data_IF_468074436292
#
_entry.id   IF_468074436292
#
_cell.length_a   1.000
_cell.length_b   1.000
_cell.length_c   1.000
_cell.angle_alpha   90.00
_cell.angle_beta   90.00
_cell.angle_gamma   90.00
#
_symmetry.space_group_name_H-M   'P 1'
#
loop_
_entity.id
_entity.type
_entity.pdbx_description
1 polymer ?
#
# COMPACT_ATOMS: atom_id res chain seq x y z
N UNK A 1 52.22 24.22 18.49
CA UNK A 1 51.89 25.00 19.93
C UNK A 1 50.42 24.20 19.74
N UNK A 2 49.94 23.21 20.66
CA UNK A 2 48.59 22.56 20.80
C UNK A 2 49.06 21.23 19.97
N UNK A 3 49.05 20.00 19.94
CA UNK A 3 48.74 19.12 20.91
C UNK A 3 47.60 18.28 20.21
N UNK A 4 47.63 16.99 19.97
CA UNK A 4 46.74 16.11 19.61
C UNK A 4 46.89 14.70 21.09
N UNK A 5 45.66 14.14 21.34
CA UNK A 5 45.92 13.39 22.32
C UNK A 5 44.71 12.07 21.94
N UNK A 6 45.31 10.74 21.87
CA UNK A 6 43.97 10.14 21.86
C UNK A 6 44.41 8.80 22.81
N UNK A 7 42.98 8.41 23.63
CA UNK A 7 42.60 7.83 24.59
C UNK A 7 42.83 6.23 24.40
N UNK A 8 43.24 5.46 25.24
CA UNK A 8 43.38 4.21 25.38
C UNK A 8 42.52 3.89 26.03
N UNK A 9 41.96 2.01 25.15
CA UNK A 9 41.19 1.23 25.73
C UNK A 9 41.94 0.19 26.25
N UNK A 10 41.82 -0.19 27.45
CA UNK A 10 42.28 -0.57 28.53
C UNK A 10 41.28 -2.45 28.50
N UNK A 11 42.50 -3.78 29.16
CA UNK A 11 42.20 -5.01 28.95
C UNK A 11 41.19 -5.17 29.89
N UNK A 12 40.28 -6.64 29.91
CA UNK A 12 39.48 -7.53 30.91
C UNK A 12 40.38 -8.34 30.50
N UNK A 13 40.47 -9.34 31.86
CA UNK A 13 40.82 -10.80 31.95
C UNK A 13 39.77 -11.84 31.93
N UNK A 14 40.43 -12.66 31.51
CA UNK A 14 39.84 -14.70 32.11
C UNK A 14 39.27 -14.31 33.60
N UNK A 15 38.57 -15.06 33.95
CA UNK A 15 37.98 -15.87 35.38
C UNK A 15 36.55 -17.04 35.30
N UNK A 16 36.94 -18.06 34.76
CA UNK A 16 36.52 -18.98 35.27
C UNK A 16 35.10 -19.65 35.98
N UNK A 17 34.64 -20.88 35.47
CA UNK A 17 33.77 -21.37 36.27
C UNK A 17 33.75 -21.67 37.90
N UNK A 18 32.44 -21.86 38.26
CA UNK A 18 32.09 -23.53 38.31
C UNK A 18 30.72 -23.98 38.83
N UNK A 19 31.12 -25.30 38.02
CA UNK A 19 29.93 -26.40 38.11
C UNK A 19 29.03 -26.49 39.52
N UNK A 20 27.58 -27.10 39.82
CA UNK A 20 27.26 -28.35 40.24
C UNK A 20 26.06 -29.11 39.88
N UNK A 21 25.71 -30.23 40.57
CA UNK A 21 25.27 -31.27 40.11
C UNK A 21 23.99 -31.21 40.30
N UNK A 22 22.78 -32.16 39.97
CA UNK A 22 22.08 -32.90 40.39
C UNK A 22 20.13 -33.07 39.88
N UNK A 23 20.27 -34.33 39.13
CA UNK A 23 19.43 -35.34 39.61
C UNK A 23 17.77 -35.03 38.70
N UNK A 24 16.94 -35.64 38.44
CA UNK A 24 16.80 -36.77 38.41
C UNK A 24 15.20 -37.09 37.29
N UNK A 25 15.83 -38.16 36.70
CA UNK A 25 14.51 -39.51 35.58
C UNK A 25 13.44 -39.32 35.35
N UNK A 26 12.94 -39.20 34.14
CA UNK A 26 11.85 -40.32 33.19
C UNK A 26 10.98 -40.86 34.20
N UNK A 27 9.95 -41.24 34.10
CA UNK A 27 9.07 -42.52 33.90
C UNK A 27 7.99 -42.74 32.74
N UNK A 28 8.38 -43.71 31.99
CA UNK A 28 7.35 -44.42 31.03
C UNK A 28 6.76 -44.92 32.03
N UNK A 29 5.24 -44.96 31.19
CA UNK A 29 4.21 -46.01 31.79
C UNK A 29 3.51 -46.34 31.20
N UNK A 30 3.38 -47.43 30.14
CA UNK A 30 2.37 -48.06 29.58
C UNK A 30 1.72 -49.30 30.02
N UNK A 31 0.24 -49.23 30.02
CA UNK A 31 -0.54 -50.31 29.98
C UNK A 31 -1.76 -50.22 29.42
N UNK A 32 -2.16 -51.63 29.15
CA UNK A 32 -3.01 -52.06 27.95
C UNK A 32 -4.34 -52.22 28.43
N UNK A 33 -5.28 -52.21 27.29
CA UNK A 33 -6.43 -52.74 26.98
C UNK A 33 -7.23 -53.74 28.04
N UNK A 34 -9.08 -53.92 27.59
CA UNK A 34 -10.14 -54.64 27.70
C UNK A 34 -11.19 -54.08 28.68
N UNK A 35 -12.40 -54.56 28.50
CA UNK A 35 -13.19 -55.01 27.42
C UNK A 35 -14.38 -54.99 27.67
N UNK A 36 -15.48 -54.73 27.43
CA UNK A 36 -17.05 -54.87 26.93
C UNK A 36 -18.08 -54.19 27.93
N UNK A 37 -19.43 -54.15 27.80
CA UNK A 37 -20.79 -54.26 26.75
C UNK A 37 -22.06 -53.71 26.64
N UNK A 38 -22.62 -53.85 25.49
CA UNK A 38 -24.08 -53.21 24.77
C UNK A 38 -24.84 -52.97 26.38
N UNK A 39 -25.33 -51.70 25.88
CA UNK A 39 -26.85 -52.03 26.09
C UNK A 39 -27.81 -51.24 24.69
N UNK A 40 -28.95 -51.70 24.50
CA UNK A 40 -29.79 -51.31 23.08
C UNK A 40 -30.26 -50.22 23.07
N UNK A 41 -30.58 -49.88 21.86
CA UNK A 41 -31.65 -49.20 20.90
C UNK A 41 -32.54 -49.22 20.97
N UNK A 42 -33.55 -48.15 20.50
CA UNK A 42 -34.45 -48.22 18.87
C UNK A 42 -34.40 -47.26 18.21
N UNK A 43 -33.91 -47.75 16.82
CA UNK A 43 -34.10 -47.23 15.76
C UNK A 43 -35.02 -46.57 15.09
N UNK A 44 -35.14 -45.64 14.04
CA UNK A 44 -36.37 -45.79 13.10
C UNK A 44 -35.22 -45.14 11.43
N UNK A 45 -36.02 -46.03 10.80
CA UNK A 45 -35.48 -46.24 9.25
C UNK A 45 -36.05 -45.49 8.30
N UNK A 46 -35.49 -44.82 7.76
CA UNK A 46 -36.11 -44.36 5.98
C UNK A 46 -35.54 -45.08 5.00
N UNK A 47 -35.77 -45.88 4.38
CA UNK A 47 -35.43 -46.58 3.06
C UNK A 47 -35.05 -45.76 2.09
N UNK A 48 -34.30 -45.69 0.88
CA UNK A 48 -33.44 -45.01 -0.20
C UNK A 48 -34.49 -46.30 -0.58
N UNK A 49 -35.06 -45.53 -1.84
CA UNK A 49 -35.53 -45.44 -3.62
C UNK A 49 -34.71 -44.79 -4.64
N UNK A 50 -34.16 -45.90 -5.14
CA UNK A 50 -33.61 -45.40 -6.59
C UNK A 50 -34.63 -45.39 -7.82
N UNK A 51 -34.30 -44.27 -8.85
CA UNK A 51 -34.64 -44.32 -9.75
C UNK A 51 -33.89 -43.43 -10.74
N UNK A 52 -33.28 -44.28 -11.53
CA UNK A 52 -32.23 -43.99 -12.95
C UNK A 52 -33.07 -43.57 -14.00
N UNK A 53 -32.85 -42.35 -14.62
CA UNK A 53 -33.75 -42.00 -15.67
C UNK A 53 -32.19 -40.98 -16.46
N UNK A 54 -31.77 -41.39 -17.72
CA UNK A 54 -31.18 -40.70 -19.03
C UNK A 54 -31.71 -39.82 -19.10
N UNK A 55 -31.04 -38.41 -19.41
CA UNK A 55 -31.36 -36.97 -20.29
C UNK A 55 -30.62 -36.19 -20.94
N UNK A 56 -29.65 -36.39 -21.90
CA UNK A 56 -28.79 -35.26 -22.44
C UNK A 56 -29.68 -34.06 -22.16
N UNK A 57 -28.91 -33.07 -22.02
CA UNK A 57 -28.87 -31.75 -22.45
C UNK A 57 -27.84 -30.83 -22.46
N UNK A 58 -27.11 -30.80 -23.58
CA UNK A 58 -25.90 -30.13 -24.18
C UNK A 58 -26.55 -28.70 -24.31
N UNK A 59 -26.21 -27.55 -24.15
CA UNK A 59 -26.02 -26.01 -25.32
C UNK A 59 -27.54 -25.06 -24.80
N UNK A 60 -27.29 -24.21 -24.36
CA UNK A 60 -27.59 -23.06 -25.15
C UNK A 60 -27.82 -21.58 -23.81
N UNK A 61 -26.87 -21.16 -23.49
CA UNK A 61 -27.22 -19.47 -22.85
C UNK A 61 -25.94 -18.85 -23.34
N UNK A 62 -25.90 -17.94 -24.20
CA UNK A 62 -25.38 -16.29 -24.36
C UNK A 62 -24.07 -16.13 -23.75
N UNK A 63 -23.08 -16.04 -24.31
CA UNK A 63 -22.24 -15.21 -24.51
C UNK A 63 -22.93 -14.07 -24.35
N UNK A 64 -22.91 -13.38 -23.29
CA UNK A 64 -23.45 -12.09 -22.78
C UNK A 64 -21.91 -11.12 -23.41
N UNK A 65 -21.81 -11.21 -24.74
CA UNK A 65 -20.79 -9.95 -24.84
C UNK A 65 -21.20 -8.69 -24.21
N UNK A 66 -21.31 -8.53 -22.61
CA UNK A 66 -21.42 -7.23 -21.99
C UNK A 66 -20.02 -6.53 -23.43
N UNK A 67 -21.01 -5.14 -23.73
CA UNK A 67 -19.83 -3.79 -24.57
C UNK A 67 -19.33 -4.03 -23.02
N UNK A 68 -17.39 -4.34 -23.06
CA UNK A 68 -17.25 -4.15 -21.89
C UNK A 68 -16.21 -3.28 -22.56
N UNK A 69 -16.32 -1.75 -21.82
CA UNK A 69 -15.63 -0.39 -21.95
C UNK A 69 -14.65 -1.26 -22.13
N UNK A 70 -13.21 -0.73 -22.73
CA UNK A 70 -11.90 -1.23 -22.43
C UNK A 70 -10.83 -0.81 -20.90
N UNK A 71 -11.10 -1.11 -20.07
CA UNK A 71 -10.48 -0.98 -18.47
C UNK A 71 -10.40 -1.91 -17.70
N UNK A 72 -10.15 -2.20 -16.38
CA UNK A 72 -9.93 -3.23 -15.26
C UNK A 72 -10.74 -3.89 -15.05
N UNK A 73 -11.79 -3.97 -15.24
CA UNK A 73 -12.88 -4.31 -14.74
C UNK A 73 -12.78 -5.89 -14.03
N UNK A 74 -12.52 -6.32 -15.02
CA UNK A 74 -11.73 -7.97 -14.52
C UNK A 74 -10.57 -7.98 -14.62
N UNK A 75 -9.76 -7.73 -13.73
CA UNK A 75 -8.22 -7.56 -13.62
C UNK A 75 -7.64 -9.10 -13.71
N UNK A 76 -8.20 -10.47 -13.04
CA UNK A 76 -8.33 -11.54 -13.34
C UNK A 76 -8.78 -11.79 -14.92
N UNK A 77 -9.46 -11.88 -14.80
CA UNK A 77 -10.08 -12.38 -16.99
C UNK A 77 -9.38 -12.35 -17.84
N UNK A 78 -7.94 -11.86 -17.89
CA UNK A 78 -7.17 -11.85 -18.97
C UNK A 78 -5.77 -11.76 -18.16
N UNK A 79 -5.30 -11.65 -17.07
CA UNK A 79 -4.10 -11.82 -16.62
C UNK A 79 -3.86 -13.38 -16.82
N UNK A 80 -3.27 -14.11 -18.12
CA UNK A 80 -2.54 -15.31 -17.88
C UNK A 80 -1.24 -15.52 -17.79
N UNK A 81 -0.48 -13.95 -18.36
CA UNK A 81 0.70 -14.63 -18.62
C UNK A 81 1.44 -13.13 -18.09
N UNK A 82 1.31 -12.46 -16.97
CA UNK A 82 2.00 -11.94 -16.31
C UNK A 82 1.34 -12.09 -14.81
N UNK A 83 0.85 -13.07 -14.64
CA UNK A 83 0.01 -13.82 -13.39
C UNK A 83 1.33 -13.73 -12.60
N UNK A 84 1.47 -13.16 -11.38
CA UNK A 84 1.93 -13.93 -9.93
C UNK A 84 1.91 -13.70 -8.87
N UNK A 85 2.24 -14.84 -7.70
CA UNK A 85 1.28 -14.75 -6.58
C UNK A 85 1.53 -13.86 -5.68
N UNK A 86 1.99 -13.03 -6.19
CA UNK A 86 2.51 -11.62 -5.32
C UNK A 86 2.68 -10.37 -5.90
N UNK A 87 2.70 -9.38 -5.58
CA UNK A 87 3.53 -8.44 -6.58
C UNK A 87 4.63 -8.20 -6.38
N UNK A 88 5.44 -8.52 -5.16
CA UNK A 88 6.88 -8.88 -5.43
C UNK A 88 7.47 -9.97 -6.45
N UNK A 89 8.14 -9.25 -7.78
CA UNK A 89 8.33 -10.70 -8.54
C UNK A 89 10.15 -10.61 -8.42
N UNK A 90 11.07 -11.42 -8.86
CA UNK A 90 12.15 -11.36 -9.14
C UNK A 90 12.85 -11.32 -10.67
N UNK A 91 13.94 -10.49 -10.61
CA UNK A 91 14.83 -10.34 -12.01
C UNK A 91 14.80 -11.45 -12.90
N UNK A 92 14.32 -12.84 -12.88
CA UNK A 92 14.43 -14.21 -13.35
C UNK A 92 13.07 -13.92 -14.41
N UNK A 93 11.80 -13.52 -13.49
CA UNK A 93 10.23 -13.16 -14.04
C UNK A 93 10.41 -11.74 -14.90
N UNK A 94 10.73 -10.55 -14.56
CA UNK A 94 10.86 -9.57 -15.26
C UNK A 94 11.89 -10.03 -16.80
N UNK A 95 12.93 -10.70 -16.75
CA UNK A 95 13.65 -11.12 -17.97
C UNK A 95 12.79 -11.81 -18.95
N UNK A 96 12.22 -12.79 -18.25
CA UNK A 96 11.25 -13.69 -18.74
C UNK A 96 10.11 -12.99 -20.22
N UNK A 97 9.62 -12.13 -19.03
CA UNK A 97 8.85 -10.68 -20.01
C UNK A 97 9.33 -9.90 -20.85
N UNK A 98 10.48 -10.03 -20.89
CA UNK A 98 11.38 -8.87 -21.79
C UNK A 98 12.07 -9.41 -23.00
N UNK A 99 12.22 -11.15 -22.58
CA UNK A 99 12.44 -11.98 -23.68
C UNK A 99 11.19 -12.37 -24.74
N UNK A 100 10.08 -12.35 -24.08
CA UNK A 100 8.76 -12.54 -24.74
C UNK A 100 8.27 -11.54 -25.36
N UNK A 101 8.86 -10.08 -25.33
CA UNK A 101 8.59 -8.91 -26.04
C UNK A 101 7.22 -8.88 -25.82
N UNK A 102 7.36 -8.68 -24.05
CA UNK A 102 6.16 -7.81 -22.98
C UNK A 102 5.99 -6.65 -23.35
N UNK A 103 7.60 -6.25 -22.49
CA UNK A 103 8.08 -4.95 -22.08
C UNK A 103 7.55 -4.10 -23.51
N UNK A 104 6.87 -2.54 -23.07
CA UNK A 104 6.32 -1.76 -24.13
C UNK A 104 5.85 -2.52 -25.80
N UNK A 105 4.49 -3.74 -25.35
CA UNK A 105 4.37 -4.00 -26.26
C UNK A 105 3.65 -2.86 -27.34
N UNK A 106 3.41 -2.96 -28.21
CA UNK A 106 2.95 -2.13 -29.17
C UNK A 106 1.83 -2.37 -29.25
N UNK A 107 1.18 -3.61 -29.69
CA UNK A 107 0.22 -3.72 -29.24
C UNK A 107 -0.82 -3.52 -28.64
N UNK A 108 -1.81 -2.11 -28.45
CA UNK A 108 -2.73 -2.18 -27.28
C UNK A 108 -3.68 -3.03 -26.98
N UNK A 109 -4.16 -3.76 -27.59
CA UNK A 109 -5.23 -4.88 -27.27
C UNK A 109 -4.85 -6.04 -26.48
N UNK A 110 -3.65 -6.02 -26.35
CA UNK A 110 -2.85 -7.40 -25.64
C UNK A 110 -3.30 -7.00 -24.40
N UNK A 111 -2.98 -8.36 -23.37
CA UNK A 111 -3.36 -8.03 -21.82
C UNK A 111 -1.49 -8.29 -21.34
N UNK A 112 -0.73 -9.02 -22.27
CA UNK A 112 0.42 -9.05 -21.68
C UNK A 112 1.42 -7.82 -21.85
N UNK A 113 0.89 -6.99 -22.00
CA UNK A 113 1.59 -5.46 -21.79
C UNK A 113 2.26 -5.21 -20.73
N UNK A 114 3.44 -5.13 -21.10
CA UNK A 114 4.32 -4.58 -19.31
C UNK A 114 5.08 -3.29 -19.42
N UNK A 115 4.93 -2.51 -19.17
CA UNK A 115 5.46 -1.37 -18.67
C UNK A 115 6.70 -1.14 -17.62
N UNK A 116 8.03 -1.15 -17.57
CA UNK A 116 8.90 -0.98 -16.71
C UNK A 116 8.91 0.96 -16.04
N UNK A 117 8.95 0.82 -14.71
CA UNK A 117 8.77 2.71 -14.44
C UNK A 117 10.19 1.99 -13.91
N UNK A 118 10.81 3.06 -13.95
CA UNK A 118 12.34 3.52 -13.24
C UNK A 118 12.31 4.70 -12.29
N UNK A 119 12.01 3.93 -10.81
CA UNK A 119 11.51 5.44 -9.48
C UNK A 119 12.97 6.22 -9.25
N UNK A 120 13.73 6.55 -10.43
CA UNK A 120 14.43 7.35 -9.91
C UNK A 120 14.55 8.88 -9.89
N UNK A 121 16.26 9.15 -9.79
CA UNK A 121 16.37 10.51 -10.52
C UNK A 121 16.42 10.56 -12.37
N UNK A 122 16.77 11.88 -12.80
CA UNK A 122 16.85 11.82 -14.28
C UNK A 122 18.70 11.35 -14.56
N UNK A 123 18.96 11.48 -13.62
CA UNK A 123 20.61 11.60 -13.83
C UNK A 123 21.41 9.98 -13.76
N UNK A 124 20.78 9.64 -12.87
CA UNK A 124 20.69 7.92 -12.55
C UNK A 124 19.73 7.20 -13.31
N UNK A 125 19.15 7.22 -14.18
CA UNK A 125 18.35 6.72 -15.05
C UNK A 125 18.98 7.44 -16.48
N UNK A 126 19.75 8.43 -16.62
CA UNK A 126 20.43 8.71 -17.73
C UNK A 126 22.40 7.90 -18.06
N UNK A 127 22.51 7.37 -16.62
CA UNK A 127 23.09 6.63 -16.51
C UNK A 127 23.02 5.15 -17.02
N UNK A 128 22.26 4.32 -16.36
CA UNK A 128 21.88 3.31 -16.92
C UNK A 128 20.50 2.66 -15.95
N UNK A 129 20.09 1.75 -17.08
CA UNK A 129 18.45 1.00 -16.30
C UNK A 129 18.15 0.45 -16.99
N UNK A 130 16.79 -0.93 -16.61
CA UNK A 130 16.70 -1.75 -17.22
C UNK A 130 16.67 -1.80 -18.55
N UNK A 131 16.63 -2.52 -19.93
CA UNK A 131 16.48 -2.55 -20.57
C UNK A 131 14.66 -2.11 -21.41
N UNK A 132 13.96 -0.86 -21.91
CA UNK A 132 13.03 -0.19 -22.26
C UNK A 132 12.14 -0.40 -21.30
N UNK A 133 12.71 0.44 -20.05
CA UNK A 133 12.04 0.83 -18.67
C UNK A 133 12.21 2.36 -18.87
N UNK A 134 11.25 3.12 -18.22
CA UNK A 134 10.81 4.36 -18.77
C UNK A 134 10.84 4.99 -17.27
N UNK A 135 11.31 6.35 -17.16
CA UNK A 135 11.55 7.41 -16.31
C UNK A 135 10.39 7.47 -15.41
N UNK A 136 10.06 7.37 -14.03
CA UNK A 136 9.09 8.00 -13.18
C UNK A 136 10.18 8.91 -12.17
N UNK A 137 9.82 10.17 -12.00
CA UNK A 137 10.97 10.96 -11.37
C UNK A 137 10.70 11.44 -10.36
N UNK A 138 11.62 10.86 -9.61
CA UNK A 138 11.52 10.92 -7.92
C UNK A 138 11.56 12.31 -7.25
N UNK A 139 11.84 12.82 -8.27
CA UNK A 139 12.14 14.61 -7.94
C UNK A 139 10.23 15.44 -7.59
N UNK A 140 9.40 15.01 -8.24
CA UNK A 140 8.25 15.41 -8.74
C UNK A 140 7.07 14.32 -8.90
N UNK A 141 7.19 13.31 -8.98
CA UNK A 141 6.67 12.26 -9.69
C UNK A 141 5.92 11.41 -8.46
N UNK A 142 6.25 11.17 -6.92
CA UNK A 142 6.15 10.29 -6.17
C UNK A 142 5.08 11.37 -4.87
N UNK A 143 5.07 12.26 -5.12
CA UNK A 143 5.05 13.25 -3.63
C UNK A 143 4.43 14.55 -4.52
N UNK A 144 3.31 15.44 -3.66
CA UNK A 144 2.92 16.58 -3.98
C UNK A 144 2.52 17.41 -2.89
N UNK A 145 2.64 18.52 -2.86
CA UNK A 145 2.10 19.64 -1.94
C UNK A 145 0.77 19.66 -1.64
N UNK A 146 -0.26 19.31 -0.81
CA UNK A 146 -1.78 19.02 -0.76
C UNK A 146 -2.19 20.05 0.39
N UNK A 147 -3.36 20.80 0.18
CA UNK A 147 -3.63 21.06 1.38
C UNK A 147 -4.50 19.62 2.21
N UNK A 148 -5.03 19.98 3.70
CA UNK A 148 -5.42 18.58 4.04
C UNK A 148 -5.55 18.72 5.66
N UNK A 149 -7.21 18.98 5.94
CA UNK A 149 -7.76 19.31 7.02
C UNK A 149 -7.16 21.04 6.91
N UNK A 150 -6.49 21.83 8.10
CA UNK A 150 -5.78 23.20 8.15
C UNK A 150 -4.55 23.51 7.29
N UNK A 151 -4.04 22.53 6.69
CA UNK A 151 -2.43 23.44 6.21
C UNK A 151 -2.01 22.29 5.23
N UNK A 152 -1.07 22.61 4.44
CA UNK A 152 -0.43 22.19 3.36
C UNK A 152 0.43 21.24 3.88
N UNK A 153 0.52 20.38 2.98
CA UNK A 153 1.80 18.95 3.60
C UNK A 153 2.75 18.82 2.29
N UNK A 154 3.80 18.49 2.32
CA UNK A 154 4.70 18.68 0.89
C UNK A 154 4.85 16.79 0.54
N UNK A 155 4.44 15.89 1.03
CA UNK A 155 4.49 14.62 0.95
C UNK A 155 3.33 13.64 0.85
N UNK A 156 2.41 14.68 0.10
CA UNK A 156 0.81 14.13 -0.15
C UNK A 156 1.21 13.29 -1.27
N UNK A 157 -0.13 12.37 -1.76
CA UNK A 157 -0.27 11.44 -2.98
C UNK A 157 -0.77 12.27 -3.85
N UNK A 158 0.12 12.24 -5.21
CA UNK A 158 -0.25 13.63 -6.33
C UNK A 158 -1.65 12.87 -6.87
N UNK A 159 -2.15 14.01 -7.05
CA UNK A 159 -3.60 14.61 -7.70
C UNK A 159 -3.95 13.40 -9.37
N UNK A 160 -5.18 13.64 -9.57
CA UNK A 160 -5.52 12.79 -11.18
C UNK A 160 -4.70 13.57 -12.07
N UNK A 161 -4.52 15.01 -12.48
CA UNK A 161 -3.92 15.22 -13.03
C UNK A 161 -2.64 14.87 -13.32
N UNK A 162 -1.97 14.75 -12.35
CA UNK A 162 -0.63 14.38 -12.18
C UNK A 162 -0.12 12.88 -12.96
N UNK A 163 -1.07 11.95 -11.92
CA UNK A 163 -1.10 10.97 -12.57
C UNK A 163 -1.74 10.66 -13.84
N UNK A 164 -2.63 10.97 -14.41
CA UNK A 164 -2.92 11.09 -15.94
C UNK A 164 -1.77 11.30 -16.83
N UNK A 165 -0.98 12.80 -16.74
CA UNK A 165 0.26 12.88 -17.06
C UNK A 165 1.28 11.84 -16.99
N UNK A 166 1.96 11.44 -16.05
CA UNK A 166 2.10 9.80 -15.94
C UNK A 166 1.91 8.71 -16.72
N UNK A 167 0.84 8.55 -16.69
CA UNK A 167 0.12 7.45 -17.31
C UNK A 167 0.44 7.56 -18.62
N UNK A 168 -0.19 8.50 -19.08
CA UNK A 168 0.17 8.73 -20.48
C UNK A 168 1.10 8.60 -21.30
N UNK A 169 2.01 9.66 -20.94
CA UNK A 169 3.98 9.90 -21.57
C UNK A 169 4.29 8.15 -21.21
N UNK A 170 4.13 7.17 -20.12
CA UNK A 170 4.39 5.85 -20.14
C UNK A 170 3.71 4.91 -20.92
N UNK A 171 2.88 5.24 -21.96
CA UNK A 171 2.29 4.25 -22.47
C UNK A 171 1.27 3.66 -21.62
N UNK A 172 0.96 3.45 -20.95
CA UNK A 172 0.05 2.48 -19.73
C UNK A 172 -1.76 2.69 -20.10
N UNK A 173 -1.87 1.52 -20.28
CA UNK A 173 -3.45 1.75 -20.55
C UNK A 173 -3.99 0.67 -19.84
N UNK A 174 -5.81 0.50 -20.21
CA UNK A 174 -6.30 -0.77 -19.07
C UNK A 174 -5.97 -1.81 -19.64
N UNK A 175 -5.24 -2.79 -20.25
CA UNK A 175 -4.37 -4.08 -20.48
C UNK A 175 -2.87 -4.07 -20.05
N UNK A 176 -2.31 -3.06 -19.58
CA UNK A 176 -1.11 -3.18 -18.63
C UNK A 176 -0.82 -3.57 -17.51
N UNK A 177 0.45 -4.28 -17.56
CA UNK A 177 1.04 -4.73 -16.17
C UNK A 177 2.09 -3.73 -16.23
N UNK A 178 1.67 -2.74 -14.77
CA UNK A 178 3.53 -1.93 -14.40
C UNK A 178 3.84 -3.03 -13.69
N UNK A 179 5.82 -2.51 -13.48
CA UNK A 179 6.39 -3.13 -12.62
C UNK A 179 7.02 -2.21 -12.51
N UNK A 180 6.89 -1.53 -11.26
CA UNK A 180 7.93 -0.47 -10.78
C UNK A 180 9.52 -1.14 -10.15
N UNK A 181 10.70 -0.76 -10.58
CA UNK A 181 11.85 -0.59 -10.22
C UNK A 181 13.02 0.62 -9.78
N UNK A 182 13.88 0.32 -9.31
CA UNK A 182 14.60 1.77 -8.76
C UNK A 182 16.16 1.25 -9.21
N UNK A 183 16.52 2.64 -9.39
CA UNK A 183 18.26 2.88 -9.95
C UNK A 183 19.09 1.87 -9.34
N UNK A 184 20.08 1.68 -9.84
CA UNK A 184 21.18 1.44 -8.96
C UNK A 184 21.76 1.94 -7.62
N UNK A 185 21.23 1.23 -6.31
CA UNK A 185 21.72 2.21 -4.96
C UNK A 185 20.69 3.12 -4.80
N UNK A 186 19.49 2.96 -5.14
CA UNK A 186 18.27 3.77 -5.45
C UNK A 186 17.76 3.15 -4.14
N UNK A 187 16.31 4.07 -3.63
CA UNK A 187 15.56 3.80 -2.62
C UNK A 187 14.20 2.82 -3.10
N UNK A 188 14.06 2.20 -2.09
CA UNK A 188 13.00 0.88 -2.32
C UNK A 188 11.84 1.71 -1.37
N UNK A 189 12.02 2.65 -0.57
CA UNK A 189 10.64 3.29 -0.34
C UNK A 189 10.40 3.98 -1.58
N UNK A 190 10.98 4.27 -3.02
CA UNK A 190 10.53 5.16 -3.81
C UNK A 190 9.07 3.92 -4.91
N UNK A 191 9.83 2.70 -4.82
CA UNK A 191 9.12 1.98 -5.52
C UNK A 191 8.02 1.29 -4.55
N UNK A 192 8.18 1.07 -3.50
CA UNK A 192 6.81 1.31 -2.94
C UNK A 192 6.04 2.35 -2.86
N UNK A 193 6.34 3.75 -2.59
CA UNK A 193 5.38 4.81 -2.86
C UNK A 193 4.77 4.92 -4.63
N UNK A 194 5.43 4.57 -5.36
CA UNK A 194 4.84 4.27 -6.42
C UNK A 194 3.80 3.25 -6.64
N UNK A 195 4.10 1.98 -6.08
CA UNK A 195 2.69 1.34 -5.98
C UNK A 195 1.67 1.89 -4.99
N UNK A 196 1.91 2.29 -4.22
CA UNK A 196 0.97 2.83 -3.41
C UNK A 196 -0.03 4.08 -4.10
N UNK A 197 0.55 4.55 -4.42
CA UNK A 197 0.06 5.64 -5.74
C UNK A 197 -0.87 5.62 -6.91
N UNK A 198 -0.62 4.21 -7.10
CA UNK A 198 -1.18 3.51 -8.52
C UNK A 198 -2.40 2.74 -7.94
N UNK A 199 -2.08 1.71 -6.49
CA UNK A 199 -3.18 1.04 -6.01
C UNK A 199 -4.49 2.45 -5.72
N UNK A 200 -4.05 3.85 -5.05
CA UNK A 200 -5.31 4.70 -4.74
C UNK A 200 -5.71 4.49 -5.76
N UNK A 201 -4.73 5.20 -7.04
CA UNK A 201 -6.01 5.41 -8.32
C UNK A 201 -6.84 4.50 -8.65
N UNK A 202 -6.54 3.28 -8.48
CA UNK A 202 -7.52 2.26 -8.95
C UNK A 202 -6.88 1.48 -9.67
N UNK A 203 -5.88 0.84 -10.13
CA UNK A 203 -4.85 0.12 -10.48
C UNK A 203 -5.06 -0.78 -9.55
N UNK A 204 -5.19 -2.17 -10.10
CA UNK A 204 -5.57 -3.42 -9.61
C UNK A 204 -4.18 -4.36 -9.26
N UNK A 205 -4.40 -4.58 -7.80
CA UNK A 205 -2.95 -4.91 -6.88
C UNK A 205 -2.54 -6.42 -8.33
N UNK A 206 -3.02 -6.98 -9.05
CA UNK A 206 -2.46 -8.02 -9.55
C UNK A 206 -1.96 -7.89 -10.49
N UNK A 207 -2.01 -6.25 -11.16
CA UNK A 207 -1.23 -5.38 -12.31
C UNK A 207 -0.45 -4.97 -11.92
N UNK A 208 0.02 -4.78 -10.52
CA UNK A 208 0.99 -3.99 -10.07
C UNK A 208 2.27 -4.68 -9.88
N UNK A 209 3.57 -4.42 -10.05
CA UNK A 209 4.88 -5.64 -9.56
C UNK A 209 5.42 -4.64 -9.46
N UNK A 210 6.55 -5.06 -8.23
CA UNK A 210 7.79 -4.49 -7.63
C UNK A 210 8.64 -5.53 -8.17
N UNK A 211 10.06 -4.99 -8.49
CA UNK A 211 11.22 -5.60 -8.84
C UNK A 211 12.10 -5.74 -7.74
N UNK A 212 12.28 -6.96 -6.96
CA UNK A 212 12.76 -7.55 -5.86
C UNK A 212 14.55 -6.70 -5.70
N UNK A 213 14.91 -5.40 -5.17
CA UNK A 213 16.28 -5.19 -5.22
C UNK A 213 16.70 -4.62 -6.93
N UNK A 214 15.82 -4.03 -7.88
CA UNK A 214 15.53 -3.00 -9.09
C UNK A 214 17.17 -3.34 -9.61
N UNK A 215 17.69 -2.65 -10.01
CA UNK A 215 18.81 -2.45 -11.01
C UNK A 215 19.73 -3.48 -10.62
N UNK A 216 20.00 -3.62 -9.19
CA UNK A 216 21.37 -4.09 -8.49
C UNK A 216 21.01 -5.71 -8.94
N UNK A 217 19.41 -6.17 -8.38
CA UNK A 217 18.72 -7.61 -8.94
C UNK A 217 18.59 -8.08 -10.01
N UNK A 218 18.95 -6.99 -10.90
CA UNK A 218 18.81 -6.75 -12.56
C UNK A 218 19.99 -7.88 -13.23
N UNK A 219 21.40 -6.74 -12.30
CA UNK A 219 22.66 -7.12 -13.03
C UNK A 219 23.71 -8.54 -11.61
N UNK A 220 22.95 -8.70 -10.60
CA UNK A 220 23.57 -9.84 -9.98
C UNK A 220 22.71 -10.93 -10.53
N UNK A 221 21.66 -10.82 -11.30
CA UNK A 221 21.49 -12.10 -12.57
C UNK A 221 21.55 -12.53 -13.49
N UNK A 222 22.64 -11.51 -13.70
CA UNK A 222 23.65 -11.81 -15.36
C UNK A 222 22.57 -10.45 -16.25
N UNK A 223 21.78 -9.98 -15.94
CA UNK A 223 21.40 -9.34 -16.91
C UNK A 223 22.07 -7.65 -17.42
N UNK A 224 22.07 -7.37 -18.46
CA UNK A 224 22.86 -5.89 -18.99
C UNK A 224 21.79 -5.50 -18.68
N UNK A 225 22.10 -3.67 -18.31
CA UNK A 225 21.34 -2.32 -18.29
C UNK A 225 21.60 -1.86 -19.44
N UNK A 226 20.88 -0.78 -20.03
CA UNK A 226 21.05 0.00 -21.24
C UNK A 226 21.20 1.04 -20.14
N UNK A 227 21.58 2.05 -21.65
CA UNK A 227 21.42 3.71 -21.00
C UNK A 227 20.59 4.33 -22.02
N UNK A 228 19.76 3.58 -23.17
CA UNK A 228 18.78 4.04 -24.06
C UNK A 228 17.65 4.29 -24.17
N UNK A 229 16.75 5.52 -23.78
CA UNK A 229 15.65 5.56 -23.24
C UNK A 229 14.88 5.20 -24.16
N UNK A 230 13.95 4.70 -24.34
CA UNK A 230 12.75 3.84 -24.85
C UNK A 230 12.25 5.27 -25.70
N UNK A 231 11.92 5.24 -26.82
CA UNK A 231 10.12 5.90 -27.47
C UNK A 231 8.85 5.01 -27.38
N UNK A 232 8.25 5.28 -26.42
CA UNK A 232 6.73 4.92 -26.81
C UNK A 232 5.47 6.34 -27.19
N UNK A 233 4.49 5.39 -27.19
CA UNK A 233 3.27 5.72 -28.04
C UNK A 233 2.80 6.21 -26.51
N UNK A 234 2.23 7.61 -26.51
CA UNK A 234 1.06 8.02 -25.08
C UNK A 234 0.34 7.75 -25.83
N UNK A 235 -0.17 6.96 -24.46
CA UNK A 235 -1.65 6.54 -24.18
C UNK A 235 -2.79 7.83 -24.19
N UNK A 236 -4.17 7.57 -24.82
CA UNK A 236 -4.88 8.09 -24.11
C UNK A 236 -5.63 7.63 -22.80
N UNK A 237 -5.16 6.58 -22.12
CA UNK A 237 -5.48 6.41 -20.87
C UNK A 237 -5.67 7.24 -20.06
N UNK A 238 -6.94 7.37 -18.96
CA UNK A 238 -6.69 7.76 -18.28
C UNK A 238 -6.80 7.15 -16.90
N UNK A 239 -6.95 8.07 -15.23
CA UNK A 239 -7.23 6.89 -14.55
C UNK A 239 -8.58 7.04 -13.86
N UNK A 240 -9.74 8.26 -14.34
CA UNK A 240 -10.83 7.99 -14.55
C UNK A 240 -11.39 6.68 -15.75
N UNK A 241 -10.97 6.10 -16.32
CA UNK A 241 -11.09 4.42 -16.93
C UNK A 241 -11.15 3.40 -16.17
N UNK A 242 -10.44 3.79 -14.86
CA UNK A 242 -10.45 2.58 -13.90
C UNK A 242 -12.01 2.29 -13.22
N UNK A 243 -12.25 1.04 -12.61
CA UNK A 243 -13.69 0.45 -11.99
C UNK A 243 -13.67 1.51 -10.57
N UNK A 244 -12.75 2.07 -10.22
CA UNK A 244 -12.84 3.08 -8.77
C UNK A 244 -11.59 3.13 -8.28
N UNK A 245 -11.85 4.65 -7.71
CA UNK A 245 -10.46 4.59 -7.25
C UNK A 245 -10.60 4.18 -5.69
N UNK A 246 -9.57 3.64 -4.84
CA UNK A 246 -8.97 2.61 -4.05
C UNK A 246 -9.05 3.48 -2.81
N UNK A 247 -10.23 4.28 -2.35
CA UNK A 247 -10.16 5.36 -1.04
C UNK A 247 -10.14 5.18 0.33
N UNK A 248 -9.92 3.79 0.44
CA UNK A 248 -9.59 3.33 1.57
C UNK A 248 -8.28 3.09 2.54
N UNK A 249 -7.70 3.37 0.97
CA UNK A 249 -6.06 3.01 1.42
C UNK A 249 -5.61 4.15 1.39
N UNK A 250 -5.97 5.20 1.68
CA UNK A 250 -5.14 6.67 2.37
C UNK A 250 -6.09 6.89 3.26
N UNK A 251 -6.04 7.39 4.30
CA UNK A 251 -6.54 8.73 5.36
C UNK A 251 -5.53 9.87 5.30
N UNK A 252 -7.17 10.50 6.27
CA UNK A 252 -6.57 12.27 6.48
C UNK A 252 -6.30 12.21 7.99
N UNK A 253 -5.61 13.30 8.38
CA UNK A 253 -5.21 13.88 9.74
C UNK A 253 -6.53 13.95 10.25
N UNK A 254 -7.72 14.10 10.17
CA UNK A 254 -9.30 14.03 10.42
C UNK A 254 -9.65 12.49 10.79
N UNK A 255 -9.42 11.88 9.79
CA UNK A 255 -9.66 10.67 9.90
C UNK A 255 -9.06 9.69 10.82
N UNK A 256 -7.49 10.23 10.79
CA UNK A 256 -6.37 10.04 12.13
C UNK A 256 -6.89 9.95 13.45
N UNK A 257 -7.18 10.73 13.93
CA UNK A 257 -7.37 11.40 15.14
C UNK A 257 -8.57 11.21 15.61
N UNK A 258 -9.61 11.15 14.71
CA UNK A 258 -11.01 10.03 14.97
C UNK A 258 -11.09 8.89 15.27
N UNK A 259 -10.16 7.95 14.08
CA UNK A 259 -9.59 6.05 14.44
C UNK A 259 -8.88 6.89 15.80
N UNK A 260 -8.18 7.73 16.71
CA UNK A 260 -7.48 7.51 17.56
C UNK A 260 -8.46 7.74 19.05
N UNK A 261 -9.21 8.42 18.82
CA UNK A 261 -10.63 8.91 19.61
C UNK A 261 -11.53 7.79 19.92
N UNK A 262 -11.70 6.96 18.65
CA UNK A 262 -12.60 5.48 18.82
C UNK A 262 -11.95 4.64 19.46
N UNK A 263 -10.67 4.24 19.31
CA UNK A 263 -10.26 3.46 19.94
C UNK A 263 -9.88 3.71 21.48
N UNK A 264 -9.27 4.80 22.03
CA UNK A 264 -9.38 5.40 23.17
C UNK A 264 -11.01 5.46 23.64
N UNK A 265 -12.01 5.72 23.24
CA UNK A 265 -13.30 5.51 23.55
C UNK A 265 -13.96 4.16 23.57
N UNK A 266 -13.09 3.03 23.07
CA UNK A 266 -13.82 1.86 23.03
C UNK A 266 -14.60 1.28 22.14
N UNK A 267 -14.72 2.19 20.91
CA UNK A 267 -15.89 1.75 19.70
C UNK A 267 -15.08 1.71 18.59
N UNK A 268 -13.40 1.37 19.00
CA UNK A 268 -12.78 0.50 17.80
C UNK A 268 -11.74 -0.25 19.17
N UNK A 269 -11.90 -1.73 18.51
CA UNK A 269 -10.76 -2.53 19.46
C UNK A 269 -9.44 -2.91 18.68
N UNK A 270 -8.11 -2.63 19.64
CA UNK A 270 -7.17 -3.12 19.07
C UNK A 270 -6.76 -4.40 19.17
N UNK A 271 -7.69 -5.57 19.60
CA UNK A 271 -7.36 -6.68 19.97
C UNK A 271 -6.97 -7.76 19.01
N UNK A 272 -7.01 -8.78 19.03
CA UNK A 272 -6.46 -9.59 18.11
C UNK A 272 -7.34 -9.53 16.36
N UNK A 273 -8.36 -9.22 16.48
CA UNK A 273 -9.14 -9.39 15.29
C UNK A 273 -9.84 -7.98 14.81
N UNK A 274 -9.38 -6.98 15.98
CA UNK A 274 -9.34 -5.33 15.60
C UNK A 274 -8.54 -4.73 14.69
N UNK A 275 -8.04 -3.41 14.91
CA UNK A 275 -7.13 -2.78 14.05
C UNK A 275 -5.83 -2.84 14.90
N UNK A 276 -4.65 -1.96 13.75
CA UNK A 276 -3.67 -2.08 14.54
C UNK A 276 -2.71 -0.80 13.96
N UNK A 277 -2.36 0.38 14.73
CA UNK A 277 -1.47 1.51 14.42
C UNK A 277 -0.05 1.19 14.31
N UNK A 278 0.58 1.21 13.28
CA UNK A 278 1.67 0.92 13.47
C UNK A 278 3.09 2.43 12.65
N UNK A 279 3.37 2.64 14.04
CA UNK A 279 4.91 3.47 13.27
C UNK A 279 6.19 3.00 13.02
N UNK A 280 6.57 3.35 11.52
CA UNK A 280 7.55 2.95 10.67
C UNK A 280 8.84 4.02 11.03
N UNK A 281 8.66 5.15 11.39
CA UNK A 281 9.64 6.00 11.91
C UNK A 281 11.12 5.55 11.80
N UNK A 282 11.48 4.32 12.73
CA UNK A 282 12.52 4.13 12.84
C UNK A 282 13.33 4.60 14.10
N UNK A 283 14.33 4.30 14.54
CA UNK A 283 14.98 5.61 15.44
C UNK A 283 14.38 5.48 17.21
N UNK A 284 13.77 4.48 17.34
CA UNK A 284 12.77 4.11 18.80
C UNK A 284 12.54 5.01 19.15
N UNK A 285 11.45 6.17 18.56
CA UNK A 285 10.94 7.42 18.68
C UNK A 285 10.06 7.36 19.97
N UNK A 286 10.29 7.93 20.90
CA UNK A 286 9.52 8.30 22.24
C UNK A 286 8.61 9.27 22.40
N UNK A 287 7.90 9.81 21.27
CA UNK A 287 7.00 10.13 21.06
C UNK A 287 5.83 10.03 20.04
N UNK A 288 5.05 9.51 19.68
CA UNK A 288 4.07 8.81 18.53
C UNK A 288 2.74 8.83 18.62
N UNK A 289 1.64 8.63 17.68
CA UNK A 289 0.07 8.65 17.31
C UNK A 289 -0.17 7.69 19.02
N UNK A 290 -1.05 8.11 19.39
CA UNK A 290 -1.18 6.69 20.54
C UNK A 290 -1.71 5.98 20.23
N UNK A 291 -1.75 4.81 20.68
CA UNK A 291 -1.95 3.27 20.37
C UNK A 291 -1.57 2.49 19.21
N UNK A 292 -0.27 3.51 18.89
CA UNK A 292 0.63 3.11 17.58
C UNK A 292 1.99 2.08 18.42
N UNK A 293 1.84 0.79 17.86
CA UNK A 293 3.44 0.00 18.15
C UNK A 293 4.37 1.02 16.99
N UNK A 294 5.29 0.70 17.45
CA UNK A 294 6.49 1.62 17.10
C UNK A 294 7.18 0.39 16.52
N UNK A 295 7.94 0.17 15.29
CA UNK A 295 8.48 -0.22 14.65
C UNK A 295 9.60 0.22 13.71
N UNK A 296 10.34 -0.43 12.59
CA UNK A 296 11.36 0.35 11.49
C UNK A 296 11.01 -0.38 10.60
N UNK A 297 10.95 0.38 9.31
CA UNK A 297 10.71 0.20 7.97
C UNK A 297 11.92 -0.58 7.21
N UNK A 298 13.06 -0.51 8.05
CA UNK A 298 14.35 -1.42 7.44
C UNK A 298 14.07 -2.83 7.57
N UNK A 299 13.14 -2.39 9.05
CA UNK A 299 13.00 -4.34 9.00
C UNK A 299 12.39 -5.23 8.05
N UNK A 300 11.80 -4.89 7.25
CA UNK A 300 10.94 -5.23 5.86
C UNK A 300 12.04 -5.77 4.87
N UNK A 301 13.22 -5.39 5.16
CA UNK A 301 14.08 -5.68 3.85
C UNK A 301 16.04 -6.16 4.76
N UNK A 302 16.38 -6.74 3.57
CA UNK A 302 17.57 -6.85 3.81
C UNK A 302 18.69 -5.97 3.01
N UNK A 303 18.92 -5.04 4.11
CA UNK A 303 20.15 -4.55 3.17
C UNK A 303 21.14 -4.49 2.83
N UNK A 304 21.70 -4.83 1.45
CA UNK A 304 23.01 -5.24 1.16
C UNK A 304 23.88 -4.31 0.76
N UNK A 305 25.12 -4.03 1.51
CA UNK A 305 25.83 -2.81 1.35
C UNK A 305 26.51 -2.46 -0.11
N UNK A 306 26.04 -1.34 -0.22
CA UNK A 306 26.43 -0.92 -1.37
C UNK A 306 25.54 -1.16 -2.74
N UNK A 307 24.20 -1.76 -2.23
CA UNK A 307 23.20 -2.35 -3.27
C UNK A 307 21.78 -1.77 -2.50
N UNK A 308 20.74 -1.44 -3.98
CA UNK A 308 19.28 -1.07 -3.53
C UNK A 308 19.00 -2.82 -2.26
N UNK A 309 18.12 -2.12 -1.36
CA UNK A 309 17.56 -2.92 -0.03
C UNK A 309 16.49 -3.96 -1.01
N UNK A 310 16.99 -5.38 -0.66
CA UNK A 310 15.90 -6.56 -1.13
C UNK A 310 14.77 -6.83 -0.17
N UNK A 311 13.66 -6.66 -0.61
CA UNK A 311 12.69 -7.16 0.43
C UNK A 311 12.70 -8.62 0.45
N UNK A 312 12.50 -8.57 2.33
CA UNK A 312 12.93 -10.22 3.26
C UNK A 312 12.01 -11.03 2.62
N UNK A 313 12.29 -12.26 2.86
CA UNK A 313 10.99 -13.45 2.46
C UNK A 313 10.25 -13.69 3.69
N UNK A 314 8.69 -14.05 2.56
CA UNK A 314 7.30 -13.75 2.91
C UNK A 314 7.49 -14.75 4.70
N UNK A 315 8.37 -15.23 4.99
CA UNK A 315 8.37 -16.22 6.17
C UNK A 315 9.08 -15.01 7.42
N UNK A 316 10.13 -14.74 6.82
CA UNK A 316 10.71 -13.48 7.59
C UNK A 316 9.71 -12.32 8.10
N UNK A 317 8.88 -11.97 6.84
CA UNK A 317 7.98 -10.82 6.95
C UNK A 317 6.66 -11.34 8.21
N UNK A 318 6.19 -12.51 7.92
CA UNK A 318 5.19 -12.60 8.51
C UNK A 318 5.57 -12.89 9.74
N UNK A 319 6.87 -13.35 10.29
CA UNK A 319 7.67 -12.94 11.84
C UNK A 319 7.66 -11.70 12.13
N UNK A 320 8.41 -10.80 11.63
CA UNK A 320 8.34 -9.71 11.72
C UNK A 320 6.81 -8.72 12.29
N UNK A 321 5.85 -8.77 11.09
CA UNK A 321 4.40 -8.70 11.59
C UNK A 321 3.28 -9.20 12.56
N UNK A 322 3.90 -9.92 13.05
CA UNK A 322 2.96 -11.08 14.21
C UNK A 322 3.66 -11.05 15.37
N UNK A 323 5.48 -10.43 15.38
CA UNK A 323 5.76 -9.31 16.38
C UNK A 323 5.43 -8.22 16.93
N UNK A 324 5.10 -7.69 15.72
CA UNK A 324 4.12 -6.42 15.99
C UNK A 324 2.48 -6.59 16.29
N UNK A 325 2.14 -7.78 16.63
CA UNK A 325 1.10 -7.87 16.16
C UNK A 325 -0.01 -7.53 15.39
N UNK A 326 0.54 -7.61 13.92
CA UNK A 326 -0.09 -7.36 12.67
C UNK A 326 -0.19 -8.96 11.69
N UNK A 327 -1.71 -9.05 11.77
CA UNK A 327 -1.93 -10.64 11.31
C UNK A 327 -2.91 -10.49 10.25
N UNK A 328 -3.19 -11.20 9.59
CA UNK A 328 -4.07 -11.89 8.83
C UNK A 328 -5.45 -11.83 9.28
N UNK A 329 -5.72 -12.23 10.71
CA UNK A 329 -6.71 -11.54 11.20
C UNK A 329 -7.29 -9.95 11.51
N UNK A 330 -6.47 -9.26 11.26
CA UNK A 330 -6.47 -7.72 11.78
C UNK A 330 -7.42 -7.15 10.55
N UNK A 331 -8.73 -6.79 10.85
CA UNK A 331 -9.36 -6.19 10.37
C UNK A 331 -9.14 -4.73 9.22
N UNK A 332 -7.45 -4.61 9.75
CA UNK A 332 -6.66 -3.29 9.21
C UNK A 332 -5.92 -2.70 9.78
N UNK A 333 -4.85 -2.65 8.90
CA UNK A 333 -3.36 -1.92 9.56
C UNK A 333 -3.35 -0.68 9.23
N UNK A 334 -2.93 0.77 10.06
CA UNK A 334 -2.95 1.60 9.57
C UNK A 334 -1.45 2.27 9.50
N UNK A 335 -0.73 2.32 8.52
CA UNK A 335 0.92 2.46 8.81
C UNK A 335 1.00 3.92 8.56
N UNK A 336 2.05 4.59 9.31
CA UNK A 336 2.59 5.86 8.90
C UNK A 336 4.10 6.02 9.21
N UNK A 337 4.73 7.02 8.91
CA UNK A 337 5.95 7.61 9.53
C UNK A 337 6.31 8.83 9.64
N UNK A 338 7.73 9.16 9.08
CA UNK A 338 7.66 11.00 9.54
C UNK A 338 6.83 11.48 8.25
N UNK A 339 6.73 11.18 6.89
CA UNK A 339 6.15 11.78 5.90
C UNK A 339 5.71 10.80 4.89
N UNK A 340 4.73 9.98 5.30
CA UNK A 340 4.45 8.92 4.23
C UNK A 340 5.54 7.78 2.97
N UNK A 341 6.69 8.28 3.44
CA UNK A 341 7.48 7.63 2.75
C UNK A 341 7.96 6.56 3.13
N UNK A 342 8.48 6.31 4.30
CA UNK A 342 8.97 5.21 4.31
C UNK A 342 8.24 4.51 5.26
N UNK A 343 6.29 4.88 5.16
CA UNK A 343 5.13 3.77 5.52
C UNK A 343 5.07 3.48 4.25
N UNK A 344 4.71 3.84 3.06
CA UNK A 344 4.80 2.60 1.69
C UNK A 344 5.76 1.51 1.96
N UNK A 345 6.39 1.91 2.37
CA UNK A 345 7.18 -0.18 2.94
C UNK A 345 6.62 -1.19 3.32
N UNK A 346 5.83 -0.73 4.65
CA UNK A 346 4.80 -2.25 5.14
C UNK A 346 3.51 -1.51 4.64
N UNK A 347 3.47 -1.02 3.79
CA UNK A 347 2.12 -0.49 3.16
C UNK A 347 2.39 -1.57 1.83
N UNK A 348 3.44 -1.42 1.16
CA UNK A 348 3.48 -2.89 0.08
C UNK A 348 3.41 -3.96 0.95
N UNK A 349 4.37 -4.47 1.46
CA UNK A 349 4.35 -5.76 2.10
C UNK A 349 2.64 -6.02 2.43
N UNK A 350 2.15 -5.30 3.56
CA UNK A 350 0.83 -5.95 3.46
C UNK A 350 -0.14 -5.67 2.23
N UNK A 351 -0.43 -4.83 1.33
CA UNK A 351 -1.28 -5.15 0.14
C UNK A 351 -0.76 -5.77 -0.52
N UNK A 352 0.65 -6.03 -1.16
CA UNK A 352 1.00 -6.29 -2.27
C UNK A 352 1.54 -7.80 -2.15
N UNK A 353 2.36 -8.01 -0.82
CA UNK A 353 3.01 -9.29 -0.70
C UNK A 353 1.96 -10.52 0.12
N UNK A 354 1.50 -10.01 1.21
CA UNK A 354 0.71 -10.67 1.97
C UNK A 354 -1.38 -10.50 2.08
N UNK A 355 -1.21 -9.39 0.78
CA UNK A 355 -3.07 -9.03 0.67
C UNK A 355 -3.47 -9.20 2.02
N UNK A 356 -3.04 -8.59 3.07
CA UNK A 356 -3.72 -8.22 4.15
C UNK A 356 -4.68 -6.71 4.28
N UNK A 357 -5.47 -6.53 4.68
CA UNK A 357 -6.15 -5.05 4.46
C UNK A 357 -4.96 -3.94 5.76
N UNK A 358 -4.78 -2.71 5.11
CA UNK A 358 -4.37 -1.96 5.04
C UNK A 358 -4.06 -0.48 4.17
N UNK A 359 -3.95 0.46 5.77
CA UNK A 359 -4.53 1.81 4.69
C UNK A 359 -2.98 2.84 5.09
N UNK A 360 -2.63 3.83 4.50
CA UNK A 360 -1.62 4.62 4.78
C UNK A 360 -2.11 6.11 5.45
N UNK A 361 -1.59 6.52 6.63
CA UNK A 361 -1.86 7.96 7.06
C UNK A 361 -0.69 8.63 6.13
N UNK A 362 -0.53 9.49 4.66
CA UNK A 362 0.31 9.83 4.23
C UNK A 362 0.59 10.61 4.75
N UNK A 363 0.18 11.66 5.53
CA UNK A 363 0.74 13.05 5.96
C UNK A 363 1.46 12.86 7.38
N UNK A 364 1.12 11.81 7.83
CA UNK A 364 2.25 11.08 8.81
C UNK A 364 2.70 11.77 10.25
N UNK A 365 3.69 11.16 10.61
CA UNK A 365 4.24 12.56 11.77
C UNK A 365 4.26 13.67 11.45
N UNK A 366 4.73 14.36 10.17
CA UNK A 366 4.99 15.73 10.17
C UNK A 366 3.75 16.56 10.13
N UNK A 367 2.98 16.01 9.81
CA UNK A 367 1.42 16.68 10.01
C UNK A 367 1.08 16.41 11.43
N UNK A 368 0.89 15.34 12.09
CA UNK A 368 0.25 15.14 13.55
C UNK A 368 0.82 15.78 14.27
N UNK A 369 2.40 15.60 14.37
CA UNK A 369 3.39 16.65 15.26
C UNK A 369 3.33 18.14 15.37
N UNK A 370 2.78 18.64 14.35
CA UNK A 370 2.40 19.75 14.01
C UNK A 370 0.99 20.22 14.59
N UNK A 371 0.37 19.66 14.99
CA UNK A 371 -0.80 19.57 15.63
C UNK A 371 -1.40 20.03 16.58
N UNK A 372 -0.39 21.27 17.10
CA UNK A 372 -0.18 21.37 18.76
C UNK A 372 -1.02 22.75 19.15
N UNK A 373 -1.25 23.27 19.97
CA UNK A 373 -1.26 24.53 20.77
C UNK A 373 -0.56 25.38 20.41
N UNK A 374 0.95 25.07 20.28
CA UNK A 374 1.62 26.59 19.78
C UNK A 374 1.42 26.64 18.07
N UNK A 375 1.34 25.70 17.37
CA UNK A 375 1.18 25.90 16.22
C UNK A 375 -0.51 25.87 15.15
N UNK A 376 -1.50 25.74 16.43
CA UNK A 376 -2.76 25.89 16.17
C UNK A 376 -3.88 27.17 17.55
N UNK A 377 -3.64 28.26 16.77
CA UNK A 377 -4.59 29.10 17.92
C UNK A 377 -6.09 28.74 18.53
N UNK A 378 -6.32 28.72 19.39
CA UNK A 378 -7.80 28.57 19.96
C UNK A 378 -8.66 29.15 19.22
N UNK A 379 -9.09 29.97 18.24
CA UNK A 379 -9.19 30.44 17.50
C UNK A 379 -9.43 29.30 15.98
N UNK A 380 -8.88 28.69 15.65
CA UNK A 380 -8.26 27.57 14.76
C UNK A 380 -9.13 26.06 14.81
N UNK A 381 -9.39 26.13 16.49
CA UNK A 381 -10.00 24.72 16.69
C UNK A 381 -9.17 23.84 17.61
N UNK A 382 -9.98 23.44 18.79
CA UNK A 382 -9.28 22.34 19.88
C UNK A 382 -9.82 21.28 19.28
N UNK A 383 -10.53 20.85 18.37
CA UNK A 383 -10.47 19.77 17.63
C UNK A 383 -9.65 18.67 17.05
N UNK A 384 -9.00 20.02 16.31
CA UNK A 384 -7.58 18.98 15.63
C UNK A 384 -6.42 18.82 16.53
N UNK A 385 -6.11 19.24 17.95
CA UNK A 385 -5.23 19.34 18.76
C UNK A 385 -4.78 17.62 19.47
N UNK A 386 -3.81 17.52 19.03
CA UNK A 386 -3.26 16.35 18.75
C UNK A 386 -2.50 16.21 20.54
N UNK A 387 -2.09 16.97 21.29
CA UNK A 387 -1.38 17.31 22.59
C UNK A 387 -2.57 17.59 23.58
N UNK A 388 -3.40 16.72 23.34
CA UNK A 388 -5.03 16.57 24.34
C UNK A 388 -5.64 15.22 24.45
N UNK A 389 -6.20 15.18 25.35
CA UNK A 389 -6.62 13.54 25.66
C UNK A 389 -7.61 13.94 24.67
N UNK A 390 -8.43 12.57 24.39
CA UNK A 390 -9.53 12.58 23.52
C UNK A 390 -10.75 12.50 24.80
N UNK A 391 -11.80 13.84 24.12
CA UNK A 391 -12.72 14.22 24.62
C UNK A 391 -13.70 13.71 25.12
N UNK A 392 -14.22 13.15 26.05
CA UNK A 392 -14.52 12.45 27.14
C UNK A 392 -13.75 11.26 27.64
N UNK A 393 -12.49 11.55 27.76
CA UNK A 393 -12.20 10.56 28.45
C UNK A 393 -10.61 10.97 29.13
N UNK A 394 -9.63 10.15 29.67
CA UNK A 394 -8.22 10.38 30.40
C UNK A 394 -7.33 10.00 29.48
N UNK A 395 -7.50 9.72 28.19
CA UNK A 395 -6.51 9.13 27.76
C UNK A 395 -5.95 10.16 26.10
N UNK A 396 -4.71 10.17 26.32
CA UNK A 396 -3.67 10.91 25.34
C UNK A 396 -4.06 10.57 23.26
N UNK A 397 -4.01 11.59 23.09
CA UNK A 397 -4.05 11.75 21.27
C UNK A 397 -2.92 10.90 20.77
N UNK A 398 -1.90 11.76 21.68
CA UNK A 398 -0.53 11.53 21.70
C UNK A 398 0.27 10.88 22.63
N UNK A 399 0.99 9.66 22.19
CA UNK A 399 2.38 9.39 23.22
C UNK A 399 3.45 9.67 23.37
N UNK A 400 3.72 10.36 24.67
CA UNK A 400 4.79 11.02 24.73
C UNK A 400 4.84 12.48 24.90
N UNK A 401 5.51 13.29 25.08
CA UNK A 401 5.06 15.13 25.52
C UNK A 401 6.34 15.78 24.26
N UNK A 402 6.87 15.45 23.82
CA UNK A 402 8.03 16.11 22.71
C UNK A 402 7.56 16.48 21.50
N UNK A 403 6.95 17.55 21.39
CA UNK A 403 6.61 17.69 19.85
C UNK A 403 7.08 18.95 19.28
N UNK A 404 7.68 18.23 18.47
CA UNK A 404 8.72 19.12 17.33
C UNK A 404 8.03 19.68 16.18
N UNK A 405 7.11 19.51 15.61
CA UNK A 405 6.39 19.89 14.52
C UNK A 405 5.82 21.54 14.51
N UNK A 406 6.19 21.76 12.99
CA UNK A 406 6.09 23.14 12.62
C UNK A 406 5.13 23.31 11.88
N UNK A 407 3.89 23.88 11.94
CA UNK A 407 2.65 24.13 10.90
C UNK A 407 2.59 25.34 10.10
N UNK A 408 2.41 25.75 8.88
CA UNK A 408 1.46 27.25 8.70
C UNK A 408 0.12 26.71 8.19
N UNK A 409 -0.38 27.28 8.69
CA UNK A 409 -1.80 27.05 8.54
C UNK A 409 -2.35 28.07 7.48
N UNK A 410 -3.61 27.17 6.53
CA UNK A 410 -4.21 27.92 6.01
C UNK A 410 -5.47 28.85 6.56
N UNK A 411 -5.15 30.38 6.25
CA UNK A 411 -6.11 30.87 7.26
C UNK A 411 -7.85 30.37 6.61
N UNK A 412 -8.20 30.31 5.37
CA UNK A 412 -9.44 30.22 5.02
C UNK A 412 -9.94 28.51 5.91
N UNK A 413 -8.91 27.87 5.82
CA UNK A 413 -9.40 26.67 5.93
C UNK A 413 -9.22 26.62 7.44
N UNK A 414 -8.69 26.77 8.65
CA UNK A 414 -8.55 26.89 10.01
C UNK A 414 -9.98 27.78 10.56
N UNK A 415 -10.45 28.49 9.64
CA UNK A 415 -11.74 29.02 10.17
C UNK A 415 -12.90 28.26 9.49
N UNK A 416 -12.77 27.88 8.65
CA UNK A 416 -14.36 27.13 8.20
C UNK A 416 -14.05 25.61 8.45
N UNK A 417 -12.99 25.03 8.70
CA UNK A 417 -13.38 23.56 9.33
C UNK A 417 -12.98 23.13 11.05
N UNK A 418 -14.01 23.70 11.65
CA UNK A 418 -13.93 23.57 13.00
C UNK A 418 -14.09 22.16 13.85
N UNK A 419 -14.40 21.01 12.66
CA UNK A 419 -14.57 19.79 13.55
C UNK A 419 -14.09 18.88 12.72
N UNK A 420 -13.31 18.11 12.82
CA UNK A 420 -12.40 16.64 12.77
C UNK A 420 -13.38 15.89 11.69
N UNK A 421 -14.40 15.76 11.57
CA UNK A 421 -15.62 15.41 10.81
C UNK A 421 -15.77 15.78 9.71
N UNK A 422 -15.64 17.21 10.02
CA UNK A 422 -16.34 17.99 8.57
C UNK A 422 -15.67 17.30 7.21
N UNK A 423 -16.65 16.79 6.06
CA UNK A 423 -15.73 16.10 5.02
C UNK A 423 -15.75 16.48 4.35
N UNK A 424 -15.41 17.75 4.16
CA UNK A 424 -15.19 19.02 3.71
C UNK A 424 -13.60 19.27 4.01
N UNK A 425 -12.98 18.96 5.00
CA UNK A 425 -11.93 18.55 5.86
C UNK A 425 -10.79 17.52 5.65
N UNK A 426 -11.70 17.08 4.06
CA UNK A 426 -11.09 16.01 3.57
C UNK A 426 -10.37 16.13 1.98
N UNK A 427 -9.73 17.45 1.98
CA UNK A 427 -9.81 18.13 0.64
C UNK A 427 -8.89 17.33 -0.79
N UNK A 428 -7.90 16.58 0.00
CA UNK A 428 -7.54 16.08 -1.11
C UNK A 428 -8.71 15.17 -1.45
N UNK A 429 -9.25 13.87 -0.84
CA UNK A 429 -9.84 12.68 -1.35
C UNK A 429 -11.21 13.48 -1.82
N UNK A 430 -11.89 14.78 -1.72
CA UNK A 430 -12.77 15.29 -2.48
C UNK A 430 -12.21 15.61 -3.74
N UNK A 431 -10.98 16.38 -3.55
CA UNK A 431 -10.39 16.74 -4.95
C UNK A 431 -10.28 15.64 -5.87
N UNK A 432 -9.89 14.64 -5.76
CA UNK A 432 -9.72 13.38 -6.19
C UNK A 432 -10.58 12.93 -6.71
N UNK A 433 -11.93 12.43 -6.15
CA UNK A 433 -13.20 12.13 -6.15
C UNK A 433 -13.95 12.91 -7.01
N UNK A 434 -13.78 14.47 -7.35
CA UNK A 434 -14.08 15.39 -7.86
C UNK A 434 -13.55 14.71 -9.50
N UNK A 435 -11.90 15.32 -9.60
CA UNK A 435 -11.08 14.49 -10.74
C UNK A 435 -11.74 13.54 -11.40
N UNK A 436 -12.27 12.40 -10.57
CA UNK A 436 -12.50 10.88 -11.55
C UNK A 436 -13.85 10.82 -11.70
N UNK A 437 -14.48 11.42 -10.90
CA UNK A 437 -15.89 11.78 -11.69
C UNK A 437 -16.36 12.63 -12.60
N UNK A 438 -15.40 13.67 -13.02
CA UNK A 438 -15.23 15.08 -14.07
C UNK A 438 -15.21 14.09 -15.24
N UNK A 439 -15.25 13.13 -15.71
CA UNK A 439 -15.30 12.30 -16.97
C UNK A 439 -16.81 11.38 -17.24
N UNK A 440 -17.77 11.41 -16.27
CA UNK A 440 -18.76 10.26 -16.13
C UNK A 440 -19.89 10.76 -16.67
N UNK A 441 -19.74 12.54 -17.11
CA UNK A 441 -21.78 13.16 -17.73
C UNK A 441 -21.44 12.41 -19.03
N UNK A 442 -22.03 11.34 -19.38
CA UNK A 442 -23.04 10.58 -20.60
C UNK A 442 -23.58 11.96 -20.89
N UNK A 443 -22.96 12.26 -22.05
CA UNK A 443 -23.86 13.07 -22.95
C UNK A 443 -25.24 12.54 -23.40
N UNK A 444 -26.27 12.52 -22.43
CA UNK A 444 -27.44 12.43 -23.05
C UNK A 444 -27.80 13.43 -24.27
N UNK A 445 -27.45 12.92 -25.47
CA UNK A 445 -28.21 13.12 -27.16
C UNK A 445 -30.07 13.37 -26.91
N UNK A 446 -30.21 14.41 -26.21
CA UNK A 446 -31.54 14.81 -26.58
C UNK A 446 -31.79 14.70 -28.05
N UNK A 447 -32.45 12.93 -28.50
CA UNK A 447 -32.28 13.15 -30.08
C UNK A 447 -33.90 14.33 -30.62
N UNK A 448 -33.21 15.51 -30.85
CA UNK A 448 -34.44 16.21 -31.47
C UNK A 448 -35.15 15.10 -32.53
N UNK A 449 -35.80 14.72 -32.27
CA UNK A 449 -36.98 14.42 -33.19
C UNK A 449 -37.58 15.27 -34.02
N UNK A 450 -37.09 15.14 -35.88
CA UNK A 450 -37.75 16.04 -37.23
C UNK A 450 -39.22 15.58 -36.68
N UNK A 451 -39.88 16.57 -36.32
CA UNK A 451 -41.20 16.77 -36.59
C UNK A 451 -41.78 17.50 -37.84
N UNK A 452 -41.89 17.26 -38.55
CA UNK A 452 -42.60 18.10 -40.16
C UNK A 452 -43.99 17.88 -39.69
N UNK A 453 -44.65 18.80 -39.96
CA UNK A 453 -46.25 19.88 -39.93
C UNK A 453 -46.11 19.96 -41.35
N UNK A 454 -46.68 19.67 -41.93
CA UNK A 454 -47.53 20.29 -43.29
C UNK A 454 -48.93 20.68 -42.63
N UNK A 455 -49.40 21.70 -43.05
CA UNK A 455 -50.82 22.73 -43.34
C UNK A 455 -50.67 23.86 -43.47
N UNK A 456 -51.12 24.42 -44.37
CA UNK A 456 -52.30 24.48 -45.23
C UNK A 456 -53.40 25.61 -45.07
N UNK A 457 -52.72 26.99 -45.31
CA UNK A 457 -53.61 27.89 -46.04
C UNK A 457 -52.90 29.11 -46.41
#
# INVERSE_FOLDING_TARGET
>A
MAFCSPIRYGNMHHLSLPSDHSGTKAETGKITSEGGTMLERPKKRYTAVTATLFGMLALLALAMWGCGTSGYDNPNAGITTTQTPTALIEAATLKQWVDEGKVNNQDTATRDKVVVLEVTTSAAYATSHIPGSLLMNSGGELTMTRLEGVAPISTMILDGNTMDTLIKKSGINGNTTVVFSVSKNGSWMNIARAYFTFRYWGFPKERLKVLNGGDNAWEDAGNTLDAVAPTVAASTYSVRSNAAMQTDLRYSIGQMIKLVDDINLGTVTTAATGVSILDVRGGAPTTYVANATVDDFAQYGDAIAGKTTRFKSIADLTTRLTAMGVTSAKSRTYVYCASGMRAAVPFFVLDGVMGWPVTMYDGSWNQWSAYTTANLPNSATAAWRIDTNTSGTTLPRTTGSSLTGTLTLDPASSIMYTSITDPRANQILNDDVNYFNAGTTTTTSSGGSSGGSSSGC
#
